data_IF_529597576010
#
_entry.id   IF_529597576010
#
_cell.length_a   1.000
_cell.length_b   1.000
_cell.length_c   1.000
_cell.angle_alpha   90.00
_cell.angle_beta   90.00
_cell.angle_gamma   90.00
#
_symmetry.space_group_name_H-M   'P 1'
#
loop_
_entity.id
_entity.type
_entity.pdbx_description
1 polymer ?
#
# COMPACT_ATOMS: atom_id res chain seq x y z
N UNK A 1 1.53 -14.08 0.14
CA UNK A 1 2.81 -13.52 0.95
C UNK A 1 2.07 -13.87 2.97
N UNK A 2 2.56 -15.02 3.57
CA UNK A 2 2.69 -15.07 4.68
C UNK A 2 3.78 -14.71 5.73
N UNK A 3 3.78 -14.09 6.50
CA UNK A 3 5.05 -13.52 7.29
C UNK A 3 4.67 -14.58 8.83
N UNK A 4 5.86 -15.29 9.05
CA UNK A 4 5.79 -15.96 10.48
C UNK A 4 6.73 -15.30 11.38
N UNK A 5 6.69 -13.89 11.32
CA UNK A 5 7.94 -12.43 11.73
C UNK A 5 6.38 -11.84 12.91
N UNK A 6 6.59 -11.44 13.87
CA UNK A 6 5.65 -10.94 14.31
C UNK A 6 6.31 -8.72 14.30
N UNK A 7 7.62 -8.80 13.93
CA UNK A 7 7.85 -7.65 13.60
C UNK A 7 7.35 -6.99 12.61
N UNK A 8 7.43 -5.38 12.45
CA UNK A 8 6.95 -4.86 11.83
C UNK A 8 7.57 -4.77 10.12
N UNK A 9 6.57 -5.46 9.04
CA UNK A 9 7.12 -5.54 7.76
C UNK A 9 6.41 -4.50 7.01
N UNK A 10 7.28 -3.85 5.92
CA UNK A 10 6.23 -3.10 5.00
C UNK A 10 6.97 -4.26 3.48
N UNK A 11 5.65 -3.98 2.70
CA UNK A 11 5.77 -4.78 1.33
C UNK A 11 5.86 -3.64 0.23
N UNK A 12 6.63 -3.45 -0.59
CA UNK A 12 6.53 -2.86 -1.88
C UNK A 12 6.27 -3.13 -2.79
N UNK A 13 4.96 -3.15 -3.49
CA UNK A 13 4.50 -3.73 -4.88
C UNK A 13 4.53 -2.62 -6.17
N UNK A 14 5.50 -2.90 -6.99
CA UNK A 14 5.83 -2.60 -8.35
C UNK A 14 5.21 -2.99 -9.41
N UNK A 15 3.97 -2.58 -10.10
CA UNK A 15 3.28 -3.17 -11.31
C UNK A 15 3.58 -2.29 -12.52
N UNK A 16 3.98 -2.63 -13.22
CA UNK A 16 4.37 -1.82 -14.69
C UNK A 16 3.77 -2.74 -16.18
N UNK A 17 3.06 -1.71 -16.62
CA UNK A 17 2.08 -2.43 -17.86
C UNK A 17 3.10 -2.14 -18.89
N UNK A 18 2.46 -2.83 -20.16
CA UNK A 18 3.70 -2.73 -21.55
C UNK A 18 3.55 -1.15 -22.25
N UNK A 19 3.48 -0.44 -21.65
CA UNK A 19 2.99 1.25 -22.37
C UNK A 19 4.19 1.61 -21.29
N UNK A 20 4.96 1.08 -20.51
CA UNK A 20 5.57 1.72 -19.28
C UNK A 20 5.30 2.56 -18.59
N UNK A 21 4.04 1.95 -18.16
CA UNK A 21 3.26 2.72 -16.80
C UNK A 21 3.75 1.73 -15.95
N UNK A 22 4.00 2.58 -14.68
CA UNK A 22 4.33 1.96 -13.12
C UNK A 22 3.54 2.44 -12.22
N UNK A 23 3.03 1.35 -11.39
CA UNK A 23 2.13 1.76 -9.85
C UNK A 23 2.74 1.45 -8.83
N UNK A 24 3.30 1.66 -7.78
CA UNK A 24 3.74 1.44 -6.53
C UNK A 24 2.30 1.61 -5.56
N UNK A 25 2.41 0.22 -5.00
CA UNK A 25 1.48 0.13 -3.85
C UNK A 25 2.37 -0.49 -2.65
N UNK A 26 1.97 0.68 -1.41
CA UNK A 26 2.61 -0.12 -0.33
C UNK A 26 1.46 -0.59 0.76
N UNK A 27 1.89 -1.77 1.33
CA UNK A 27 1.51 -2.58 2.74
C UNK A 27 2.62 -2.53 3.85
N UNK A 28 1.72 -2.35 4.75
CA UNK A 28 2.57 -2.27 6.12
C UNK A 28 1.74 -3.21 6.71
N UNK A 29 2.77 -4.51 7.47
CA UNK A 29 1.49 -4.83 8.48
C UNK A 29 2.66 -5.06 9.74
N UNK A 30 1.91 -5.85 10.69
CA UNK A 30 2.25 -5.87 12.14
C UNK A 30 2.94 -4.26 12.83
N UNK A 31 1.68 -3.11 12.40
CA UNK A 31 2.11 -2.16 12.88
C UNK A 31 1.40 -1.98 14.60
N UNK A 32 1.87 -2.06 15.78
CA UNK A 32 1.68 -2.29 17.04
C UNK A 32 1.39 -1.07 17.61
N UNK A 33 0.20 -0.40 16.74
CA UNK A 33 -1.35 0.19 18.20
C UNK A 33 -2.39 0.23 17.48
N UNK A 34 -3.14 -0.25 16.97
CA UNK A 34 -4.46 0.26 17.36
C UNK A 34 -4.85 1.05 17.99
N UNK A 35 -4.25 2.21 18.14
CA UNK A 35 -5.45 3.55 18.48
C UNK A 35 -6.09 4.52 17.94
N UNK A 36 -6.84 4.10 16.73
CA UNK A 36 -8.22 4.63 16.22
C UNK A 36 -9.04 3.59 15.33
N UNK A 37 -10.35 3.35 16.11
CA UNK A 37 -11.25 2.68 15.27
C UNK A 37 -11.37 3.69 14.54
N UNK A 38 -11.46 3.74 13.58
CA UNK A 38 -12.27 4.31 12.24
C UNK A 38 -11.75 3.69 11.15
N UNK A 39 -12.51 3.32 9.83
CA UNK A 39 -12.29 2.56 8.75
C UNK A 39 -11.09 1.29 8.23
N UNK A 40 -11.63 0.02 8.36
CA UNK A 40 -11.14 -0.89 8.04
C UNK A 40 -12.15 -0.37 6.31
N UNK A 41 -11.53 0.41 5.92
CA UNK A 41 -11.75 0.39 4.06
C UNK A 41 -10.56 0.64 3.77
N UNK A 42 -9.89 -0.36 3.26
CA UNK A 42 -8.27 -0.07 2.27
C UNK A 42 -8.10 1.30 1.43
N UNK A 43 -7.49 1.81 2.75
CA UNK A 43 -7.34 3.53 1.74
C UNK A 43 -6.04 3.23 0.54
N UNK A 44 -6.44 2.61 -0.37
CA UNK A 44 -5.62 2.78 -1.51
C UNK A 44 -5.88 4.32 -1.96
N UNK A 45 -4.53 4.62 -1.55
CA UNK A 45 -4.29 5.88 -1.95
C UNK A 45 -3.59 6.28 -3.32
N UNK A 46 -5.08 5.76 -4.05
CA UNK A 46 -4.85 6.21 -5.41
C UNK A 46 -4.38 7.86 -5.47
N UNK A 47 -3.21 7.80 -5.53
CA UNK A 47 -2.27 8.97 -6.44
C UNK A 47 -3.35 9.05 -7.42
N UNK A 48 -4.27 9.51 -7.95
CA UNK A 48 -5.06 10.47 -8.97
C UNK A 48 -3.89 11.60 -9.02
N UNK A 49 -2.96 11.36 -9.57
CA UNK A 49 -2.08 12.62 -10.43
C UNK A 49 -2.85 12.40 -12.08
N UNK A 50 -3.98 12.91 -11.92
CA UNK A 50 -4.75 13.40 -13.16
C UNK A 50 -3.75 14.40 -13.57
N UNK A 51 -3.35 14.21 -14.91
CA UNK A 51 -2.76 15.32 -16.22
C UNK A 51 -3.67 15.98 -16.32
N UNK A 52 -3.88 17.45 -15.80
CA UNK A 52 -4.09 18.58 -16.29
C UNK A 52 -2.82 19.51 -16.73
N UNK A 53 -3.46 19.15 -17.92
CA UNK A 53 -2.51 20.75 -19.08
C UNK A 53 -3.66 21.93 -19.24
#
# INVERSE_FOLDING_TARGET
YTSLSSDRQTIDVYVEDNFGRMQQLTFSFNNEKAENKEKSSATVTKVLKDADN
#
